data_IF_180023989478
#
_entry.id   IF_180023989478
#
_cell.length_a   1.000
_cell.length_b   1.000
_cell.length_c   1.000
_cell.angle_alpha   90.00
_cell.angle_beta   90.00
_cell.angle_gamma   90.00
#
_symmetry.space_group_name_H-M   'P 1'
#
loop_
_entity.id
_entity.type
_entity.pdbx_description
1 polymer ?
#
# COMPACT_ATOMS: atom_id res chain seq x y z
N UNK A 1 14.26 -4.61 -7.70
CA UNK A 1 14.62 -5.37 -8.50
C UNK A 1 13.93 -4.12 -10.02
N UNK A 2 14.78 -4.14 -10.99
CA UNK A 2 14.80 -3.18 -12.15
C UNK A 2 13.79 -3.66 -13.26
N UNK A 3 13.58 -4.99 -13.33
CA UNK A 3 12.72 -6.09 -14.51
C UNK A 3 11.11 -5.07 -14.77
N UNK A 4 10.59 -5.42 -15.30
CA UNK A 4 9.50 -4.95 -15.30
C UNK A 4 8.26 -5.15 -14.64
N UNK A 5 7.80 -4.73 -14.26
CA UNK A 5 6.20 -5.05 -13.34
C UNK A 5 5.26 -5.41 -14.41
N UNK A 6 4.40 -6.66 -14.05
CA UNK A 6 4.06 -7.75 -14.62
C UNK A 6 2.57 -8.47 -13.87
N UNK A 7 1.46 -7.56 -13.88
CA UNK A 7 0.33 -7.40 -12.80
C UNK A 7 -0.91 -8.54 -14.16
N UNK A 8 -1.63 -9.68 -12.79
CA UNK A 8 -2.48 -10.05 -13.73
C UNK A 8 -4.09 -9.47 -13.01
N UNK A 9 -5.05 -9.26 -13.45
CA UNK A 9 -6.12 -8.47 -12.62
C UNK A 9 -7.36 -9.78 -12.76
N UNK A 10 -7.89 -10.30 -11.93
CA UNK A 10 -9.26 -10.73 -11.71
C UNK A 10 -10.26 -10.44 -10.89
N UNK A 11 -11.58 -10.84 -11.64
CA UNK A 11 -12.82 -10.26 -10.42
C UNK A 11 -12.95 -11.75 -9.97
N UNK A 12 -13.24 -11.04 -7.93
CA UNK A 12 -13.90 -12.22 -7.32
C UNK A 12 -15.17 -11.41 -6.90
N UNK A 13 -15.91 -12.92 -6.05
CA UNK A 13 -16.75 -11.94 -5.39
C UNK A 13 -16.10 -12.64 -3.46
N UNK A 14 -16.58 -11.16 -2.84
CA UNK A 14 -16.28 -10.77 -1.47
C UNK A 14 -16.67 -12.48 -0.51
N UNK A 15 -17.74 -13.15 -1.03
CA UNK A 15 -17.78 -14.53 -0.07
C UNK A 15 -17.09 -15.27 -0.66
N UNK A 16 -15.80 -15.47 -1.86
CA UNK A 16 -15.46 -16.43 -2.53
C UNK A 16 -14.38 -15.92 -2.95
N UNK A 17 -13.26 -15.00 -1.80
CA UNK A 17 -12.23 -14.81 -2.77
C UNK A 17 -11.08 -14.99 -1.66
N UNK A 18 -9.70 -15.48 -2.68
CA UNK A 18 -8.77 -16.38 -2.17
C UNK A 18 -8.44 -15.68 -1.36
N UNK A 19 -6.82 -15.68 -1.04
CA UNK A 19 -6.40 -14.95 0.04
C UNK A 19 -5.24 -13.82 -0.14
N UNK A 20 -5.61 -12.61 -0.30
CA UNK A 20 -5.34 -11.68 -0.79
C UNK A 20 -4.57 -10.66 0.58
N UNK A 21 -3.66 -9.54 0.08
CA UNK A 21 -3.53 -8.45 0.84
C UNK A 21 -3.47 -7.18 0.31
N UNK A 22 -4.14 -6.31 1.07
CA UNK A 22 -5.00 -4.53 0.36
C UNK A 22 -4.03 -3.74 0.80
N UNK A 23 -3.47 -3.00 -0.35
CA UNK A 23 -2.25 -2.64 -0.31
C UNK A 23 -2.95 -0.88 -0.16
N UNK A 24 -2.44 -0.09 1.11
CA UNK A 24 -2.23 1.41 1.43
C UNK A 24 -1.30 2.09 1.09
N UNK A 25 -1.48 3.17 0.21
CA UNK A 25 -0.40 4.12 0.06
C UNK A 25 -0.60 5.10 -0.31
N UNK A 26 0.17 6.26 -0.36
CA UNK A 26 -0.08 7.56 -1.00
C UNK A 26 -0.24 7.07 -2.83
N UNK A 27 -1.37 7.57 -3.48
CA UNK A 27 -1.71 7.92 -5.20
C UNK A 27 -0.55 8.62 -5.95
N UNK A 28 -0.31 9.56 -5.09
CA UNK A 28 0.12 10.59 -6.22
C UNK A 28 -0.64 11.01 -6.95
N UNK A 29 0.42 12.26 -7.57
CA UNK A 29 -0.71 12.80 -9.10
C UNK A 29 0.54 12.57 -10.40
N UNK A 30 1.74 11.98 -9.88
CA UNK A 30 2.57 12.22 -10.99
C UNK A 30 3.09 10.86 -11.42
N UNK A 31 2.25 10.71 -12.86
CA UNK A 31 2.13 9.39 -13.99
C UNK A 31 3.57 9.03 -13.94
N UNK A 32 3.73 7.47 -13.61
CA UNK A 32 5.14 7.07 -13.89
C UNK A 32 5.69 7.00 -15.61
N UNK A 33 6.69 7.14 -15.68
CA UNK A 33 7.19 6.86 -17.37
C UNK A 33 7.10 5.80 -18.25
N UNK A 34 7.31 5.03 -17.50
CA UNK A 34 7.26 3.24 -17.64
C UNK A 34 5.75 2.89 -17.41
N UNK A 35 5.28 2.38 -18.28
CA UNK A 35 4.07 1.60 -18.28
C UNK A 35 4.26 0.09 -17.53
N UNK A 36 3.47 -0.25 -16.83
CA UNK A 36 3.20 -1.85 -16.58
C UNK A 36 2.56 -2.27 -17.06
N UNK A 37 2.38 -3.88 -17.27
CA UNK A 37 1.52 -4.92 -18.27
C UNK A 37 0.69 -5.40 -17.14
N UNK A 38 -0.67 -4.81 -17.39
CA UNK A 38 -1.89 -5.53 -16.98
C UNK A 38 -2.49 -6.78 -17.52
N UNK A 39 -2.99 -7.95 -17.34
CA UNK A 39 -3.35 -8.79 -18.52
C UNK A 39 -3.15 -8.41 -20.03
N UNK A 40 -1.83 -8.49 -20.26
CA UNK A 40 -1.20 -8.54 -21.24
C UNK A 40 -1.40 -6.83 -21.81
N UNK A 41 -1.64 -6.09 -21.54
CA UNK A 41 -2.24 -4.23 -21.98
C UNK A 41 -1.41 -3.45 -20.98
N UNK A 42 -0.65 -2.56 -21.76
CA UNK A 42 0.21 -1.15 -21.07
C UNK A 42 -0.82 -0.62 -20.95
N UNK A 43 -0.65 -0.01 -19.15
CA UNK A 43 -1.37 0.45 -18.42
C UNK A 43 -0.41 1.80 -17.91
N UNK A 44 -0.53 2.91 -17.59
CA UNK A 44 0.51 3.95 -17.11
C UNK A 44 -0.52 4.06 -15.56
N UNK A 45 0.29 4.10 -14.60
CA UNK A 45 0.44 4.12 -13.37
C UNK A 45 1.28 4.84 -12.36
N UNK A 46 0.98 5.49 -11.25
CA UNK A 46 1.53 6.62 -10.74
C UNK A 46 2.96 6.66 -10.66
N UNK A 47 3.65 6.94 -10.27
CA UNK A 47 5.54 7.27 -9.36
C UNK A 47 5.53 6.20 -8.05
N UNK A 48 4.26 6.72 -7.36
CA UNK A 48 3.97 5.89 -6.49
C UNK A 48 3.75 4.39 -6.00
N UNK A 49 3.01 4.32 -7.17
CA UNK A 49 2.74 3.09 -7.66
C UNK A 49 3.57 1.97 -7.31
N UNK A 50 4.33 2.32 -9.02
CA UNK A 50 5.46 1.71 -9.32
C UNK A 50 6.74 1.32 -8.36
N UNK A 51 6.58 2.30 -7.62
CA UNK A 51 8.00 2.59 -6.08
C UNK A 51 7.39 0.91 -5.41
N UNK A 52 6.12 1.36 -4.95
CA UNK A 52 5.31 0.43 -3.84
C UNK A 52 5.49 -0.66 -4.47
N UNK A 53 4.79 -1.22 -5.28
CA UNK A 53 4.92 -3.02 -6.17
C UNK A 53 6.06 -3.46 -6.78
N UNK A 54 7.63 -2.30 -6.97
CA UNK A 54 8.85 -2.85 -6.87
C UNK A 54 9.64 -3.15 -5.58
N UNK A 55 8.89 -2.25 -4.63
CA UNK A 55 9.28 -3.46 -3.10
C UNK A 55 8.68 -4.17 -2.33
N UNK A 56 7.39 -4.20 -2.99
CA UNK A 56 6.75 -5.06 -2.57
C UNK A 56 6.75 -6.77 -3.06
N UNK A 57 7.49 -6.45 -4.44
CA UNK A 57 7.59 -7.72 -5.24
C UNK A 57 8.62 -8.00 -4.35
N UNK A 58 8.46 -9.68 -4.05
CA UNK A 58 9.09 -11.07 -3.58
C UNK A 58 9.77 -11.53 -4.71
N UNK A 59 10.99 -12.28 -4.30
CA UNK A 59 12.32 -12.77 -5.33
C UNK A 59 11.76 -14.28 -6.17
N UNK A 60 10.38 -14.80 -5.48
CA UNK A 60 10.60 -16.11 -6.01
C UNK A 60 8.92 -16.59 -6.38
N UNK A 61 7.96 -15.66 -5.57
CA UNK A 61 6.81 -15.71 -5.61
C UNK A 61 5.56 -14.80 -6.42
N UNK A 62 4.95 -14.88 -7.02
CA UNK A 62 3.43 -13.78 -7.47
C UNK A 62 3.04 -13.40 -5.50
N UNK A 63 2.39 -11.97 -5.51
CA UNK A 63 1.40 -11.75 -4.04
C UNK A 63 0.34 -11.46 -4.92
N UNK A 64 -0.72 -11.31 -4.52
CA UNK A 64 -2.37 -11.31 -4.53
C UNK A 64 -2.17 -9.79 -3.88
N UNK A 65 -2.69 -8.52 -4.88
CA UNK A 65 -2.87 -7.40 -3.87
C UNK A 65 -4.24 -7.05 -4.11
N UNK A 66 -4.89 -6.30 -3.54
CA UNK A 66 -6.06 -5.19 -3.65
C UNK A 66 -5.64 -3.74 -3.74
N UNK A 67 -5.75 -3.00 -4.78
CA UNK A 67 -5.02 -1.81 -5.21
C UNK A 67 -6.09 -1.14 -5.96
N UNK A 68 -6.78 -0.46 -5.50
CA UNK A 68 -7.81 0.76 -5.55
C UNK A 68 -7.59 1.12 -7.08
N UNK A 69 -6.29 1.53 -7.67
CA UNK A 69 -5.77 2.48 -8.65
C UNK A 69 -5.83 1.67 -9.38
N UNK A 70 -5.39 -0.05 -9.18
CA UNK A 70 -5.55 -0.58 -10.86
C UNK A 70 -7.00 -1.79 -10.62
N UNK A 71 -7.07 -2.30 -9.56
CA UNK A 71 -8.51 -3.32 -9.29
C UNK A 71 -9.98 -2.22 -9.51
N UNK A 72 -9.84 -0.69 -9.37
CA UNK A 72 -11.24 0.07 -10.00
C UNK A 72 -10.80 0.69 -11.15
N UNK A 73 -12.12 0.20 -11.91
CA UNK A 73 -12.34 1.48 -13.39
C UNK A 73 -12.24 2.96 -12.47
N UNK A 74 -11.37 3.54 -13.09
CA UNK A 74 -11.63 4.94 -12.78
C UNK A 74 -12.30 5.51 -13.47
N UNK A 75 -12.50 5.21 -14.76
CA UNK A 75 -13.17 6.09 -15.51
C UNK A 75 -14.74 5.70 -15.28
N UNK A 76 -15.02 4.66 -14.70
CA UNK A 76 -16.41 4.63 -14.50
C UNK A 76 -16.90 5.22 -13.37
N UNK A 77 -17.06 5.92 -13.10
CA UNK A 77 -18.03 6.47 -12.22
C UNK A 77 -19.13 5.55 -11.23
N UNK A 78 -20.03 4.96 -11.79
CA UNK A 78 -20.86 4.37 -11.34
C UNK A 78 -20.15 3.22 -10.66
N UNK A 79 -19.51 2.56 -11.15
CA UNK A 79 -18.52 1.49 -10.79
C UNK A 79 -17.79 2.09 -9.57
N UNK A 80 -16.71 2.99 -9.97
CA UNK A 80 -15.96 3.27 -8.53
C UNK A 80 -16.74 3.49 -7.95
N UNK A 81 -18.02 4.25 -7.77
CA UNK A 81 -18.68 4.59 -6.37
C UNK A 81 -18.94 3.71 -5.66
N UNK A 82 -19.80 2.63 -6.52
CA UNK A 82 -19.95 1.02 -6.06
C UNK A 82 -19.04 -0.04 -5.19
N UNK A 83 -17.77 0.04 -5.79
CA UNK A 83 -16.52 -0.02 -5.33
C UNK A 83 -15.77 0.31 -4.23
N UNK A 84 -16.15 1.75 -3.98
CA UNK A 84 -15.36 3.08 -3.12
C UNK A 84 -16.36 2.34 -1.78
N UNK A 85 -17.58 2.05 -1.93
CA UNK A 85 -18.72 1.62 -1.10
C UNK A 85 -18.55 0.17 -0.28
N UNK A 86 -17.95 -0.58 -1.04
CA UNK A 86 -17.41 -2.16 -0.57
C UNK A 86 -16.17 -1.97 -0.17
N UNK A 87 -15.47 -0.31 0.29
CA UNK A 87 -13.98 -0.77 0.45
C UNK A 87 -13.69 -0.99 2.19
N UNK A 88 -14.26 -0.71 2.98
CA UNK A 88 -14.61 -1.02 4.00
C UNK A 88 -14.28 -2.61 4.07
N UNK A 89 -15.23 -3.32 3.50
CA UNK A 89 -15.26 -4.46 3.56
C UNK A 89 -14.07 -5.68 2.79
N UNK A 90 -13.67 -4.96 1.99
CA UNK A 90 -12.37 -5.26 1.32
C UNK A 90 -11.14 -5.46 2.26
N UNK A 91 -11.36 -4.13 2.77
CA UNK A 91 -9.83 -3.81 4.02
C UNK A 91 -9.94 -5.00 4.91
N UNK A 92 -10.93 -4.94 5.60
CA UNK A 92 -11.37 -6.31 6.60
C UNK A 92 -11.20 -7.88 6.28
N UNK A 93 -11.31 -7.77 4.78
CA UNK A 93 -11.31 -9.12 4.39
C UNK A 93 -10.22 -10.12 4.26
N UNK A 94 -8.78 -8.75 3.72
CA UNK A 94 -7.78 -8.84 3.46
C UNK A 94 -7.10 -10.17 4.62
N UNK A 95 -5.85 -10.89 4.05
CA UNK A 95 -5.18 -11.39 5.03
C UNK A 95 -4.60 -9.90 6.02
N UNK A 96 -3.81 -9.02 5.30
CA UNK A 96 -3.24 -8.41 6.00
C UNK A 96 -3.29 -7.13 5.08
N UNK A 97 -3.06 -5.95 5.46
CA UNK A 97 -2.92 -4.25 5.40
C UNK A 97 -1.51 -3.98 5.03
N UNK A 98 -1.65 -3.56 3.48
CA UNK A 98 0.75 -3.40 3.80
C UNK A 98 0.28 -1.56 3.43
N UNK A 99 1.05 -1.20 4.31
CA UNK A 99 0.48 0.19 4.29
C UNK A 99 2.37 0.82 3.59
N UNK A 100 2.05 1.41 2.38
CA UNK A 100 3.47 1.62 2.16
C UNK A 100 3.67 3.26 2.65
N UNK A 101 5.10 3.52 3.24
CA UNK A 101 5.02 5.07 3.81
C UNK A 101 6.12 5.61 2.74
N UNK A 102 6.20 5.24 1.59
CA UNK A 102 7.10 6.15 0.64
C UNK A 102 8.46 5.07 0.62
N UNK A 103 9.62 5.06 -0.36
CA UNK A 103 10.71 4.83 -0.21
C UNK A 103 11.29 5.27 1.15
N UNK A 104 12.24 4.45 2.09
CA UNK A 104 13.87 5.24 3.09
C UNK A 104 13.94 6.04 2.94
N UNK A 105 13.94 7.16 4.21
CA UNK A 105 14.04 8.66 3.99
C UNK A 105 13.95 8.58 5.46
N UNK A 106 14.60 9.81 6.09
CA UNK A 106 14.48 10.44 7.32
C UNK A 106 15.14 9.17 8.37
N UNK A 107 15.77 8.46 8.44
CA UNK A 107 16.23 7.65 8.98
C UNK A 107 14.76 6.49 9.53
N UNK A 108 13.73 6.38 8.65
CA UNK A 108 12.54 5.69 8.48
C UNK A 108 13.02 4.31 9.00
N UNK A 109 14.11 3.68 8.58
CA UNK A 109 14.33 2.39 8.69
C UNK A 109 14.46 1.97 10.20
N UNK A 110 15.50 2.71 10.81
CA UNK A 110 16.21 2.88 12.38
C UNK A 110 14.20 2.81 13.24
N UNK A 111 13.48 3.67 12.68
CA UNK A 111 12.35 4.33 13.30
C UNK A 111 11.37 2.81 13.38
N UNK A 112 11.31 1.84 11.98
CA UNK A 112 10.66 1.17 12.20
C UNK A 112 11.24 0.12 12.77
N UNK A 113 12.54 -0.39 12.67
CA UNK A 113 13.32 -1.49 13.36
C UNK A 113 13.15 -1.29 15.08
N UNK A 114 13.00 0.23 15.88
CA UNK A 114 12.71 0.42 17.13
C UNK A 114 11.60 -0.15 17.24
N UNK A 115 10.19 0.25 16.29
CA UNK A 115 9.03 0.01 16.54
C UNK A 115 8.86 -1.67 16.68
N UNK A 116 9.02 -2.78 15.71
CA UNK A 116 9.06 -3.86 15.42
C UNK A 116 10.01 -4.57 16.75
N UNK A 117 10.97 -4.04 16.78
CA UNK A 117 12.07 -4.43 18.00
C UNK A 117 11.20 -4.50 19.24
N UNK A 118 10.00 -3.73 19.74
CA UNK A 118 9.22 -3.03 20.56
C UNK A 118 10.27 -2.50 22.06
N UNK A 119 11.34 -1.74 21.37
CA UNK A 119 12.65 -1.57 22.49
C UNK A 119 13.27 -0.11 21.77
N UNK A 120 13.08 1.02 22.33
CA UNK A 120 14.64 1.98 22.14
C UNK A 120 15.12 2.17 23.16
N UNK A 121 16.60 1.85 23.05
CA UNK A 121 17.44 2.18 24.38
C UNK A 121 17.01 3.71 24.98
N UNK A 122 17.19 3.91 26.27
CA UNK A 122 16.85 5.31 26.75
C UNK A 122 17.77 6.26 25.74
N UNK A 123 19.16 6.04 25.71
CA UNK A 123 20.30 6.62 24.72
C UNK A 123 19.59 6.77 23.60
N UNK A 124 18.72 6.37 22.86
CA UNK A 124 18.49 6.43 21.75
C UNK A 124 17.05 7.20 21.36
N UNK A 125 16.02 7.52 22.81
CA UNK A 125 14.96 7.91 22.90
C UNK A 125 14.58 9.46 22.43
N UNK A 126 15.69 10.31 22.62
CA UNK A 126 15.79 11.68 21.91
C UNK A 126 15.81 11.30 19.92
N UNK A 127 16.38 10.80 19.74
CA UNK A 127 16.71 10.54 18.08
C UNK A 127 15.69 9.65 18.17
N UNK A 128 14.82 8.64 18.24
CA UNK A 128 14.06 8.29 17.89
C UNK A 128 12.70 8.65 17.74
N UNK A 129 12.33 9.66 18.81
CA UNK A 129 11.17 10.55 18.69
C UNK A 129 11.46 11.82 17.68
N UNK A 130 13.00 12.33 17.81
CA UNK A 130 12.87 12.93 16.39
C UNK A 130 12.61 12.46 15.07
N UNK A 131 12.88 11.32 14.85
CA UNK A 131 12.89 10.95 13.13
C UNK A 131 11.22 10.19 13.56
N UNK A 132 10.75 9.63 14.41
CA UNK A 132 9.03 9.62 14.71
C UNK A 132 8.16 10.65 14.16
N UNK A 133 8.60 11.50 14.45
CA UNK A 133 8.19 12.91 13.82
C UNK A 133 8.04 12.95 12.33
N UNK A 134 9.04 12.72 11.95
CA UNK A 134 9.89 13.38 10.81
C UNK A 134 8.60 12.56 9.52
N UNK A 135 8.60 11.05 10.18
CA UNK A 135 7.99 9.87 9.52
C UNK A 135 6.41 9.96 9.75
N UNK A 136 6.04 10.79 10.88
CA UNK A 136 4.49 11.46 10.60
C UNK A 136 3.85 12.39 10.59
N UNK A 137 5.41 13.39 9.70
CA UNK A 137 5.22 14.20 8.68
C UNK A 137 5.13 13.32 7.43
N UNK A 138 4.94 12.70 7.23
CA UNK A 138 4.51 12.37 6.02
C UNK A 138 3.39 12.10 5.21
N UNK A 139 2.87 11.95 3.88
CA UNK A 139 1.77 12.50 3.98
C UNK A 139 0.68 11.42 3.39
N UNK A 140 0.88 9.86 4.03
CA UNK A 140 0.35 8.60 3.51
C UNK A 140 -0.56 9.17 5.53
N UNK A 141 0.01 10.09 6.29
CA UNK A 141 -0.86 9.78 7.53
C UNK A 141 -1.62 11.50 7.86
N UNK A 142 -2.15 12.07 6.72
CA UNK A 142 -2.43 12.98 6.73
C UNK A 142 -3.47 12.78 6.06
N UNK A 143 -4.00 11.39 5.65
CA UNK A 143 -4.96 11.42 4.62
C UNK A 143 -6.31 10.75 4.94
N UNK A 144 -7.12 11.57 4.41
CA UNK A 144 -8.96 11.14 5.16
C UNK A 144 -9.09 9.60 5.06
N UNK A 145 -8.30 9.00 3.92
CA UNK A 145 -8.64 7.39 3.75
C UNK A 145 -7.79 6.56 5.17
N UNK A 146 -6.76 7.11 5.59
CA UNK A 146 -6.29 6.09 6.78
C UNK A 146 -7.25 5.09 7.93
N UNK A 147 -8.67 6.02 8.24
CA UNK A 147 -9.48 5.38 9.07
C UNK A 147 -9.96 4.39 8.31
N UNK A 148 -10.51 4.12 7.23
CA UNK A 148 -10.62 3.00 6.88
C UNK A 148 -10.16 1.86 6.18
N UNK A 149 -8.55 2.37 6.14
CA UNK A 149 -7.35 1.33 5.61
C UNK A 149 -6.74 0.70 7.34
N UNK A 150 -7.34 1.56 8.15
CA UNK A 150 -6.11 1.22 9.72
C UNK A 150 -7.08 0.75 10.59
N UNK A 151 -8.41 1.33 10.74
CA UNK A 151 -9.68 1.16 11.50
C UNK A 151 -10.36 0.12 11.36
N UNK A 152 -10.10 -0.50 10.31
CA UNK A 152 -11.05 -1.54 9.27
C UNK A 152 -10.28 -2.90 9.44
N UNK A 153 -8.86 -2.80 9.92
CA UNK A 153 -7.94 -3.85 9.27
C UNK A 153 -7.96 -4.80 10.32
N UNK A 154 -8.24 -6.05 10.45
CA UNK A 154 -8.82 -7.40 11.07
C UNK A 154 -7.34 -7.38 11.99
N UNK A 155 -6.22 -7.08 11.97
CA UNK A 155 -4.65 -7.36 12.50
C UNK A 155 -4.05 -6.29 12.83
N UNK A 156 -3.18 -5.38 13.18
CA UNK A 156 -2.46 -4.54 13.58
C UNK A 156 -1.54 -3.98 12.07
N UNK A 157 -1.32 -3.18 11.01
CA UNK A 157 -0.82 -2.93 9.66
C UNK A 157 0.23 -3.14 10.16
N UNK A 158 0.71 -2.54 10.92
CA UNK A 158 2.75 -1.76 11.66
C UNK A 158 3.41 -3.51 12.31
#
# INVERSE_FOLDING_TARGET
FEDPIELTLSTRSLSDVPEYEALSYVWGIEKCKSPVTVNDCSQVITENLDIALRHLRLKSEPRTLWIDAVCINQEDVAERNYQVSLMGSIYSKASHVVVFLGPEADKSGFVMDCIASRYAEDSHMPYFIYYANKLAERPWFTRVWVVQEVALASEDPV
#
